data_IF_782474998420
#
_entry.id   IF_782474998420
#
_cell.length_a   1.000
_cell.length_b   1.000
_cell.length_c   1.000
_cell.angle_alpha   90.00
_cell.angle_beta   90.00
_cell.angle_gamma   90.00
#
_symmetry.space_group_name_H-M   'P 1'
#
loop_
_entity.id
_entity.type
_entity.pdbx_description
1 polymer ?
#
# COMPACT_ATOMS: atom_id res chain seq x y z
N UNK A 1 -12.39 5.49 18.44
CA UNK A 1 -11.40 4.57 17.80
C UNK A 1 -11.31 5.64 16.74
N UNK A 2 -9.79 5.42 16.21
CA UNK A 2 -9.24 5.94 15.08
C UNK A 2 -8.61 4.41 14.27
N UNK A 3 -8.55 5.11 13.27
CA UNK A 3 -7.62 3.93 11.99
C UNK A 3 -6.36 5.04 11.81
N UNK A 4 -5.35 3.83 11.40
CA UNK A 4 -4.03 4.03 11.31
C UNK A 4 -3.75 3.96 9.86
N UNK A 5 -3.11 5.28 9.33
CA UNK A 5 -2.50 5.41 7.82
C UNK A 5 -1.36 5.02 7.82
N UNK A 6 -0.75 3.69 7.05
CA UNK A 6 1.00 3.65 7.43
C UNK A 6 1.10 4.49 6.04
N UNK A 7 1.83 5.02 5.73
CA UNK A 7 2.12 6.10 4.88
C UNK A 7 4.08 4.96 4.70
N UNK A 8 3.96 4.29 3.67
CA UNK A 8 4.85 3.36 2.97
C UNK A 8 6.12 4.17 1.90
N UNK A 9 5.95 5.50 2.12
CA UNK A 9 6.49 5.74 0.96
C UNK A 9 8.13 5.68 1.09
N UNK A 10 8.99 5.67 0.37
CA UNK A 10 10.37 5.73 0.44
C UNK A 10 10.78 7.50 0.80
N UNK A 11 11.88 7.36 1.48
CA UNK A 11 12.65 8.94 2.12
C UNK A 11 12.71 9.32 0.75
N UNK A 12 13.51 8.91 -0.21
CA UNK A 12 14.05 9.47 -1.64
C UNK A 12 12.86 10.12 -2.08
N UNK A 13 11.48 9.60 -2.27
CA UNK A 13 10.30 10.10 -3.16
C UNK A 13 9.72 11.54 -1.80
N UNK A 14 9.91 11.29 -0.65
CA UNK A 14 9.58 11.69 0.04
C UNK A 14 10.14 13.77 -0.15
N UNK A 15 11.48 13.48 0.01
CA UNK A 15 12.48 14.61 -0.15
C UNK A 15 12.76 14.70 -1.46
N UNK A 16 12.07 14.66 -2.34
CA UNK A 16 12.11 15.30 -3.72
C UNK A 16 11.26 16.45 -3.75
N UNK A 17 11.96 17.59 -4.67
CA UNK A 17 10.77 18.79 -4.38
C UNK A 17 9.91 18.65 -4.98
N UNK A 18 9.59 17.56 -6.01
CA UNK A 18 8.27 17.76 -6.97
C UNK A 18 7.47 16.46 -6.38
N UNK A 19 8.44 15.14 -6.23
CA UNK A 19 7.35 13.97 -6.14
C UNK A 19 6.72 13.82 -4.84
N UNK A 20 8.08 14.67 -4.01
CA UNK A 20 7.44 14.68 -2.25
C UNK A 20 6.21 15.99 -2.24
N UNK A 21 5.87 16.55 -3.03
CA UNK A 21 4.51 17.41 -3.07
C UNK A 21 3.65 16.66 -3.29
N UNK A 22 3.87 16.17 -4.34
CA UNK A 22 2.67 14.80 -5.36
C UNK A 22 2.22 13.80 -3.89
N UNK A 23 3.26 13.62 -3.45
CA UNK A 23 3.04 11.96 -2.32
C UNK A 23 2.46 12.88 -1.18
N UNK A 24 2.56 13.87 -0.68
CA UNK A 24 1.74 14.71 0.65
C UNK A 24 0.70 14.84 0.35
N UNK A 25 0.23 15.04 -1.10
CA UNK A 25 -1.16 15.41 -1.58
C UNK A 25 -1.68 14.26 -1.79
N UNK A 26 -1.27 13.17 -2.43
CA UNK A 26 -2.19 11.93 -2.30
C UNK A 26 -2.33 11.76 -0.67
N UNK A 27 -1.64 11.54 0.01
CA UNK A 27 -1.49 11.21 1.90
C UNK A 27 -2.28 11.86 2.19
N UNK A 28 -2.49 13.20 2.12
CA UNK A 28 -3.69 13.59 2.62
C UNK A 28 -4.76 13.67 2.07
N UNK A 29 -4.89 13.41 0.87
CA UNK A 29 -6.49 12.87 -0.12
C UNK A 29 -6.72 11.14 0.59
N UNK A 30 -5.93 10.18 0.53
CA UNK A 30 -6.07 9.21 1.23
C UNK A 30 -6.78 9.51 2.89
N UNK A 31 -6.31 9.62 3.48
CA UNK A 31 -6.14 10.10 5.29
C UNK A 31 -7.82 10.42 5.21
N UNK A 32 -8.06 11.55 4.25
CA UNK A 32 -9.31 12.36 4.60
C UNK A 32 -10.65 10.99 4.31
N UNK A 33 -10.02 10.61 2.75
CA UNK A 33 -10.89 10.05 2.66
C UNK A 33 -11.52 8.06 3.24
N UNK A 34 -10.24 7.92 3.80
CA UNK A 34 -9.92 7.05 4.56
C UNK A 34 -10.74 7.44 6.18
N UNK A 35 -10.86 8.14 6.56
CA UNK A 35 -11.08 8.92 7.67
C UNK A 35 -12.81 9.15 7.38
N UNK A 36 -13.33 9.67 6.74
CA UNK A 36 -14.42 9.72 5.81
C UNK A 36 -15.60 8.00 5.61
N UNK A 37 -14.40 7.25 4.75
CA UNK A 37 -14.95 5.76 4.97
C UNK A 37 -15.26 5.48 6.09
N UNK A 38 -14.47 5.34 7.08
CA UNK A 38 -14.62 4.26 8.24
C UNK A 38 -15.54 4.97 9.16
N UNK A 39 -15.50 6.35 9.33
CA UNK A 39 -16.77 7.35 10.15
C UNK A 39 -15.83 7.44 11.35
N UNK A 40 -14.28 7.40 11.55
CA UNK A 40 -13.34 7.37 12.60
C UNK A 40 -11.83 8.55 12.17
N UNK A 41 -11.40 8.98 13.01
CA UNK A 41 -10.21 9.86 12.89
C UNK A 41 -9.41 8.73 12.23
N UNK A 42 -8.46 9.34 11.08
CA UNK A 42 -7.44 8.42 10.57
C UNK A 42 -6.43 9.31 11.08
N UNK A 43 -5.31 8.49 11.74
CA UNK A 43 -3.93 9.06 11.95
C UNK A 43 -2.55 8.02 11.09
N UNK A 44 -2.03 9.38 10.74
CA UNK A 44 -1.10 8.77 9.32
C UNK A 44 0.32 8.76 10.25
N UNK A 45 0.84 7.64 10.10
CA UNK A 45 2.08 6.63 11.08
C UNK A 45 3.37 6.61 9.75
N UNK A 46 4.01 7.04 9.70
CA UNK A 46 5.66 5.99 8.79
C UNK A 46 5.77 4.63 9.40
N UNK A 47 6.39 3.82 8.18
CA UNK A 47 6.01 2.34 8.56
C UNK A 47 7.35 2.16 8.93
N UNK A 48 8.20 2.97 9.09
CA UNK A 48 9.72 3.06 10.46
C UNK A 48 9.31 2.88 11.85
N UNK A 49 8.22 3.51 11.96
CA UNK A 49 7.89 3.70 13.25
C UNK A 49 6.47 2.88 13.81
N UNK A 50 6.05 1.79 12.96
CA UNK A 50 4.88 0.78 13.29
C UNK A 50 5.57 -0.69 14.14
N UNK A 51 4.97 -0.82 15.43
CA UNK A 51 5.24 -1.81 16.15
C UNK A 51 4.47 -2.31 16.52
N UNK A 52 4.67 -3.61 17.04
CA UNK A 52 2.91 -4.44 17.68
C UNK A 52 2.53 -3.34 18.57
N UNK A 53 3.55 -3.42 19.42
CA UNK A 53 3.04 -2.72 21.04
C UNK A 53 2.99 -0.96 20.68
N UNK A 54 2.57 -0.67 19.29
CA UNK A 54 2.60 1.37 19.07
C UNK A 54 0.81 0.80 19.01
N UNK A 55 1.03 -0.13 17.85
CA UNK A 55 -0.50 -0.30 17.46
C UNK A 55 -1.33 -1.28 18.64
N UNK A 56 -0.71 -1.83 19.65
CA UNK A 56 -1.51 -1.87 20.55
C UNK A 56 -1.91 -0.48 21.80
N UNK A 57 -0.60 0.02 21.57
CA UNK A 57 -1.08 1.39 22.61
C UNK A 57 -1.77 2.23 21.94
N UNK A 58 -1.92 2.65 20.67
CA UNK A 58 -3.09 3.34 20.15
C UNK A 58 -4.45 2.92 19.70
N UNK A 59 -4.73 1.56 19.94
CA UNK A 59 -5.56 1.02 19.98
C UNK A 59 -6.51 1.46 18.61
N UNK A 60 -6.65 1.32 17.34
CA UNK A 60 -6.91 1.60 16.69
C UNK A 60 -8.33 0.49 15.97
N UNK A 61 -9.23 0.91 15.11
CA UNK A 61 -10.35 -0.29 14.51
C UNK A 61 -9.61 -1.21 13.80
N UNK A 62 -8.71 -0.28 12.79
CA UNK A 62 -7.43 -0.81 11.43
C UNK A 62 -6.70 -0.43 11.51
N UNK A 63 -6.07 -0.55 10.63
CA UNK A 63 -4.68 -0.46 9.99
C UNK A 63 -4.81 -0.52 8.41
N UNK A 64 -4.21 0.39 7.85
CA UNK A 64 -4.37 0.55 6.15
C UNK A 64 -2.51 1.12 6.18
N UNK A 65 -2.54 -0.18 5.09
CA UNK A 65 -0.81 0.07 4.40
C UNK A 65 -1.24 0.61 3.29
N UNK A 66 -0.35 2.08 3.02
CA UNK A 66 -0.25 2.90 1.67
C UNK A 66 0.01 1.66 0.49
N UNK A 67 0.42 1.82 -0.49
CA UNK A 67 1.21 1.99 -1.73
C UNK A 67 2.61 2.43 -1.59
N UNK A 68 3.34 2.42 -2.48
CA UNK A 68 4.64 2.95 -2.41
C UNK A 68 4.91 3.10 -4.41
N UNK A 69 5.57 4.27 -4.25
CA UNK A 69 6.37 4.42 -6.04
C UNK A 69 7.77 4.45 -6.08
N UNK A 70 8.50 4.25 -5.21
CA UNK A 70 9.94 3.61 -4.98
C UNK A 70 10.13 2.33 -5.39
N UNK A 71 10.87 1.50 -6.05
CA UNK A 71 11.41 -0.01 -6.00
C UNK A 71 11.89 -0.42 -4.83
N UNK A 72 11.23 -1.48 -4.60
CA UNK A 72 12.05 -2.24 -3.75
C UNK A 72 13.36 -2.37 -3.22
N UNK A 73 13.72 -2.43 -3.70
CA UNK A 73 15.58 -2.10 -4.32
C UNK A 73 15.84 -0.96 -3.86
N UNK A 74 15.02 0.10 -3.42
CA UNK A 74 15.71 1.30 -2.72
C UNK A 74 15.62 0.91 -1.46
N UNK A 75 14.54 0.11 -0.91
CA UNK A 75 14.35 -0.02 0.78
C UNK A 75 15.48 -0.85 1.52
N UNK A 76 15.72 -0.31 2.64
CA UNK A 76 16.27 -1.59 3.82
C UNK A 76 15.36 -1.55 4.25
N UNK A 77 15.36 -3.32 3.87
CA UNK A 77 14.13 -3.83 4.37
C UNK A 77 14.50 -3.87 6.11
N UNK A 78 15.62 -4.11 6.69
CA UNK A 78 15.49 -4.07 8.18
C UNK A 78 14.73 -2.70 9.02
N UNK A 79 14.46 -1.74 8.18
CA UNK A 79 13.72 -0.26 8.35
C UNK A 79 12.18 -1.21 8.45
N UNK A 80 11.91 -2.40 7.89
CA UNK A 80 10.14 -2.66 7.80
C UNK A 80 10.43 -3.46 8.43
N UNK A 81 11.19 -4.34 9.35
CA UNK A 81 10.98 -4.88 10.41
C UNK A 81 9.96 -5.19 11.44
N UNK A 82 9.74 -3.91 11.89
CA UNK A 82 8.44 -3.65 12.90
C UNK A 82 7.24 -3.66 12.31
N UNK A 83 6.82 -3.37 10.81
CA UNK A 83 5.39 -3.34 10.28
C UNK A 83 5.42 -4.75 9.49
N UNK A 84 6.30 -5.23 9.60
CA UNK A 84 6.47 -7.00 9.66
C UNK A 84 5.88 -7.88 10.20
N UNK A 85 6.79 -7.34 11.33
CA UNK A 85 5.92 -8.32 12.98
C UNK A 85 4.63 -7.79 13.39
N UNK A 86 4.50 -6.56 12.87
CA UNK A 86 2.95 -5.90 13.17
C UNK A 86 2.25 -6.67 12.44
N UNK A 87 2.30 -6.54 11.00
CA UNK A 87 1.35 -7.51 9.83
C UNK A 87 1.49 -9.33 10.50
N UNK A 88 2.68 -9.58 10.63
CA UNK A 88 2.39 -11.45 11.07
C UNK A 88 1.29 -11.30 12.40
N UNK A 89 1.80 -10.24 13.19
CA UNK A 89 1.13 -10.69 14.63
C UNK A 89 -0.40 -10.66 14.26
N UNK A 90 -0.71 -9.61 13.49
CA UNK A 90 -2.29 -8.87 13.11
C UNK A 90 -2.93 -8.68 14.41
N UNK A 91 -2.43 -7.53 15.44
CA UNK A 91 -3.16 -7.03 16.53
C UNK A 91 -4.87 -6.46 16.17
N UNK A 92 -5.01 -6.06 14.58
CA UNK A 92 -6.46 -5.70 14.17
C UNK A 92 -6.41 -5.60 13.05
N UNK A 93 -7.24 -5.94 12.63
CA UNK A 93 -7.85 -5.85 10.91
C UNK A 93 -6.54 -5.15 10.26
N UNK A 94 -6.11 -5.42 8.80
CA UNK A 94 -5.16 -4.66 8.09
C UNK A 94 -6.03 -4.96 6.64
N UNK A 95 -5.52 -3.89 6.21
CA UNK A 95 -5.66 -3.75 4.74
C UNK A 95 -4.82 -3.45 4.05
N UNK A 96 -4.35 -3.98 3.19
CA UNK A 96 -3.04 -3.41 2.23
C UNK A 96 -3.08 -2.99 0.90
N UNK A 97 -2.95 -2.18 0.54
CA UNK A 97 -2.69 -1.40 -0.61
C UNK A 97 -1.90 -1.35 -1.94
N UNK A 98 -1.50 -2.02 -3.06
CA UNK A 98 -0.45 -2.14 -3.70
C UNK A 98 0.72 -2.27 -3.48
N UNK A 99 1.77 -1.97 -2.83
CA UNK A 99 2.93 -2.22 -2.09
C UNK A 99 2.92 -2.59 -0.25
N UNK A 100 1.69 -1.85 -0.07
CA UNK A 100 1.35 -2.61 1.17
C UNK A 100 0.39 -3.97 1.22
N UNK A 101 0.08 -4.47 -0.24
CA UNK A 101 -0.53 -5.70 -0.11
C UNK A 101 0.65 -6.47 -0.59
N UNK A 102 1.25 -6.06 -1.34
CA UNK A 102 3.05 -7.70 -1.59
C UNK A 102 3.78 -7.33 -0.39
N UNK A 103 3.49 -6.47 0.97
CA UNK A 103 4.16 -6.71 2.07
C UNK A 103 3.34 -7.83 2.58
N UNK A 104 2.06 -7.62 2.89
CA UNK A 104 1.38 -8.79 3.78
C UNK A 104 1.78 -9.95 2.90
N UNK A 105 2.10 -10.70 1.77
CA UNK A 105 2.19 -11.46 0.91
C UNK A 105 3.71 -11.98 1.46
N UNK A 106 4.38 -10.93 1.58
CA UNK A 106 6.03 -11.07 2.05
C UNK A 106 6.07 -11.27 3.32
N UNK A 107 5.60 -11.15 4.35
CA UNK A 107 5.35 -11.10 5.57
C UNK A 107 4.94 -12.32 5.66
N UNK A 108 4.49 -13.20 4.87
CA UNK A 108 3.98 -15.01 5.48
C UNK A 108 4.78 -15.46 4.07
N UNK A 109 5.93 -14.92 3.71
CA UNK A 109 6.72 -16.04 2.83
C UNK A 109 6.48 -15.79 1.07
N UNK A 110 5.59 -14.81 1.01
CA UNK A 110 5.05 -14.96 -0.98
C UNK A 110 6.43 -13.90 -0.83
N UNK A 111 6.23 -14.36 -2.70
CA UNK A 111 7.59 -13.57 -3.12
C UNK A 111 6.99 -12.90 -4.64
N UNK A 112 7.40 -11.58 -4.62
CA UNK A 112 6.92 -10.97 -5.77
C UNK A 112 8.10 -10.61 -7.07
N UNK A 113 7.69 -10.54 -8.41
CA UNK A 113 8.53 -9.77 -9.47
C UNK A 113 8.11 -8.65 -10.16
N UNK A 114 9.02 -8.10 -10.46
CA UNK A 114 8.06 -7.37 -12.12
C UNK A 114 7.39 -8.75 -13.23
N UNK A 115 6.55 -7.90 -13.77
CA UNK A 115 5.29 -8.55 -14.83
C UNK A 115 6.35 -9.06 -16.02
N UNK A 116 7.51 -9.12 -15.78
CA UNK A 116 8.49 -9.29 -17.05
C UNK A 116 8.87 -8.03 -17.97
N UNK A 117 9.33 -8.71 -19.30
CA UNK A 117 9.98 -7.33 -20.43
C UNK A 117 8.53 -7.20 -20.87
N UNK A 118 8.54 -6.18 -21.56
CA UNK A 118 7.82 -5.80 -22.42
C UNK A 118 7.61 -6.35 -23.76
N UNK A 119 6.70 -7.28 -24.26
CA UNK A 119 7.22 -8.03 -25.44
C UNK A 119 7.31 -7.41 -26.78
N UNK A 120 8.49 -8.06 -27.86
CA UNK A 120 8.83 -7.80 -28.73
C UNK A 120 7.74 -7.11 -29.55
N UNK A 121 8.00 -5.70 -29.99
CA UNK A 121 7.04 -5.79 -31.19
C UNK A 121 6.24 -4.30 -30.86
N UNK A 122 5.70 -4.53 -29.16
CA UNK A 122 5.10 -3.64 -28.30
C UNK A 122 5.98 -2.22 -27.87
N UNK A 123 4.56 -1.17 -27.61
CA UNK A 123 4.81 0.09 -27.14
C UNK A 123 4.98 -0.52 -25.51
N UNK A 124 6.10 -0.08 -25.25
CA UNK A 124 5.86 0.92 -23.69
C UNK A 124 5.18 1.18 -23.18
N UNK A 125 3.83 1.38 -22.55
CA UNK A 125 3.24 2.15 -22.63
C UNK A 125 3.47 3.57 -21.21
N UNK A 126 4.96 3.17 -20.45
CA UNK A 126 5.31 4.32 -19.64
C UNK A 126 6.53 4.29 -19.70
N UNK A 127 6.96 4.34 -20.74
CA UNK A 127 8.73 4.27 -20.13
C UNK A 127 9.45 5.19 -19.33
N UNK A 128 8.62 5.92 -18.89
CA UNK A 128 9.63 7.05 -17.58
C UNK A 128 9.67 6.26 -16.06
N UNK A 129 8.57 5.04 -16.05
CA UNK A 129 8.37 4.58 -15.06
C UNK A 129 8.75 2.82 -15.16
N UNK A 130 9.44 2.02 -14.80
CA UNK A 130 10.12 0.80 -15.24
C UNK A 130 10.71 0.87 -16.19
N UNK A 131 11.48 1.14 -17.12
CA UNK A 131 11.39 1.03 -18.76
C UNK A 131 11.51 -0.18 -18.84
N UNK A 132 11.12 -0.78 -20.15
CA UNK A 132 11.27 -1.61 -20.38
C UNK A 132 10.38 -2.80 -20.22
N UNK A 133 9.78 -2.89 -18.73
CA UNK A 133 8.89 -3.77 -18.04
C UNK A 133 7.71 -3.65 -18.42
N UNK A 134 7.10 -4.75 -18.42
CA UNK A 134 5.28 -4.65 -18.22
C UNK A 134 4.89 -4.21 -17.66
N UNK A 135 3.43 -3.20 -17.68
CA UNK A 135 2.81 -2.90 -16.56
C UNK A 135 1.24 -2.66 -16.86
N UNK A 136 0.56 -2.48 -15.94
CA UNK A 136 -0.68 -2.80 -15.84
C UNK A 136 -1.33 -1.34 -14.81
N UNK A 137 -1.83 -0.29 -16.09
CA UNK A 137 -2.20 1.40 -15.85
C UNK A 137 -3.63 1.65 -15.88
N UNK A 138 -4.54 2.39 -15.87
CA UNK A 138 -5.61 2.45 -16.02
C UNK A 138 -6.99 1.84 -15.35
N UNK A 139 -8.43 1.77 -15.69
CA UNK A 139 -9.43 1.00 -15.22
C UNK A 139 -9.03 -0.31 -15.43
N UNK A 140 -9.29 -1.37 -15.16
CA UNK A 140 -8.91 -2.75 -15.39
C UNK A 140 -10.19 -3.67 -14.73
N UNK A 141 -10.98 -4.67 -15.65
CA UNK A 141 -12.16 -5.41 -14.62
C UNK A 141 -11.49 -6.16 -13.78
N UNK A 142 -11.85 -6.60 -12.84
CA UNK A 142 -11.22 -7.98 -11.84
C UNK A 142 -12.42 -8.88 -11.80
N UNK A 143 -12.15 -10.25 -11.61
CA UNK A 143 -12.75 -11.17 -10.97
C UNK A 143 -12.74 -11.17 -9.51
N UNK A 144 -14.13 -10.80 -8.80
CA UNK A 144 -14.00 -10.69 -7.14
C UNK A 144 -14.74 -11.86 -7.04
N UNK A 145 -13.67 -12.16 -5.80
CA UNK A 145 -14.11 -13.45 -4.79
C UNK A 145 -15.18 -12.69 -3.86
N UNK A 146 -16.59 -13.08 -4.20
CA UNK A 146 -17.77 -12.94 -3.26
C UNK A 146 -17.65 -13.05 -2.03
N UNK A 147 -16.51 -14.52 -1.81
CA UNK A 147 -16.84 -15.26 -0.58
C UNK A 147 -16.06 -14.03 0.67
N UNK A 148 -15.21 -13.39 0.19
CA UNK A 148 -14.59 -12.27 0.95
C UNK A 148 -15.25 -11.68 1.36
N UNK A 149 -15.54 -11.31 2.71
CA UNK A 149 -15.87 -10.39 3.44
C UNK A 149 -15.59 -8.63 3.17
N UNK A 150 -14.42 -8.47 2.38
CA UNK A 150 -13.99 -7.15 2.04
C UNK A 150 -14.65 -6.66 0.99
N UNK A 151 -15.41 -7.67 0.04
CA UNK A 151 -16.53 -7.40 -1.14
C UNK A 151 -17.75 -7.31 -1.27
N UNK A 152 -18.07 -7.83 0.01
CA UNK A 152 -19.70 -7.77 0.14
C UNK A 152 -20.35 -6.21 -0.06
N UNK A 153 -21.26 -6.44 -0.66
CA UNK A 153 -21.54 -4.61 -0.85
C UNK A 153 -21.80 -4.27 -2.34
N UNK A 154 -20.70 -4.85 -2.89
CA UNK A 154 -19.69 -4.45 -4.13
C UNK A 154 -21.27 -4.86 -5.28
N UNK A 155 -21.52 -4.74 -6.04
CA UNK A 155 -22.53 -4.85 -7.60
C UNK A 155 -21.69 -5.90 -8.17
N UNK A 156 -21.96 -6.81 -9.01
CA UNK A 156 -21.65 -7.92 -10.05
C UNK A 156 -19.91 -6.89 -10.87
N UNK A 157 -20.29 -5.26 -10.87
CA UNK A 157 -19.28 -5.29 -11.86
C UNK A 157 -18.65 -4.16 -11.10
N UNK A 158 -18.07 -3.96 -9.55
CA UNK A 158 -17.59 -2.81 -9.14
C UNK A 158 -16.67 -1.98 -10.15
N UNK A 159 -17.13 -0.59 -10.06
CA UNK A 159 -16.49 0.45 -10.75
C UNK A 159 -15.69 1.08 -10.19
#
# INVERSE_FOLDING_TARGET
MSIVYVDLEHDRVKNDATAGVSHRTRRNAAQARLAAAAGEPCEVVRFENVTVDRIRSLVPSAMVISGNTADWSEYDFATLTGLLETIRAAPIPILGICGGHQLIGHAHGAFWAPLGPVPNGTIDPHPRFAPGLRKERGFLPIDVDRSSPLFQGLGDAPV
#
